data_IF_795104152897
#
_entry.id   IF_795104152897
#
_cell.length_a   1.000
_cell.length_b   1.000
_cell.length_c   1.000
_cell.angle_alpha   90.00
_cell.angle_beta   90.00
_cell.angle_gamma   90.00
#
_symmetry.space_group_name_H-M   'P 1'
#
loop_
_entity.id
_entity.type
_entity.pdbx_description
1 polymer ?
#
# COMPACT_ATOMS: atom_id res chain seq x y z
N UNK A 1 19.64 -19.37 -31.43
CA UNK A 1 18.65 -19.92 -31.16
C UNK A 1 17.62 -18.30 -30.87
N UNK A 2 17.11 -17.94 -32.11
CA UNK A 2 15.97 -17.59 -32.32
C UNK A 2 14.70 -17.43 -31.35
N UNK A 3 14.61 -16.17 -30.73
CA UNK A 3 13.75 -16.18 -30.15
C UNK A 3 12.29 -15.71 -30.49
N UNK A 4 11.08 -16.66 -30.31
CA UNK A 4 10.11 -16.80 -31.37
C UNK A 4 9.44 -15.26 -31.31
N UNK A 5 8.78 -14.96 -32.30
CA UNK A 5 8.44 -13.14 -32.52
C UNK A 5 7.11 -12.97 -32.09
N UNK A 6 7.37 -12.48 -30.79
CA UNK A 6 6.15 -12.02 -29.78
C UNK A 6 5.64 -11.02 -30.24
N UNK A 7 3.94 -11.45 -30.93
CA UNK A 7 3.26 -10.06 -31.90
C UNK A 7 3.54 -8.88 -32.00
N UNK A 8 4.19 -8.60 -33.04
CA UNK A 8 4.43 -7.52 -33.59
C UNK A 8 4.74 -6.05 -32.90
N UNK A 9 5.55 -6.22 -31.37
CA UNK A 9 6.27 -4.96 -31.19
C UNK A 9 7.56 -5.57 -30.91
N UNK A 10 7.66 -3.75 -31.42
CA UNK A 10 9.63 -3.79 -31.61
C UNK A 10 9.90 -3.08 -30.07
N UNK A 11 10.59 -3.63 -29.30
CA UNK A 11 11.12 -3.05 -27.67
C UNK A 11 12.83 -3.03 -27.82
N UNK A 12 13.48 -2.79 -28.86
CA UNK A 12 14.84 -2.74 -28.63
C UNK A 12 15.39 -0.84 -27.83
N UNK A 13 14.56 -0.10 -27.36
CA UNK A 13 15.13 0.85 -26.10
C UNK A 13 14.53 0.44 -25.10
N UNK A 14 13.56 -0.23 -24.98
CA UNK A 14 13.57 -0.93 -23.48
C UNK A 14 13.99 -1.78 -23.06
N UNK A 15 14.70 -2.98 -24.27
CA UNK A 15 16.10 -3.72 -23.42
C UNK A 15 16.92 -3.00 -23.09
N UNK A 16 17.07 -1.74 -23.88
CA UNK A 16 18.48 -0.63 -23.38
C UNK A 16 18.27 -0.37 -22.43
N UNK A 17 17.01 0.59 -21.73
CA UNK A 17 17.00 1.04 -20.73
C UNK A 17 16.64 -0.03 -19.62
N UNK A 18 16.04 -1.16 -19.42
CA UNK A 18 16.12 -2.36 -18.36
C UNK A 18 17.76 -2.58 -18.55
N UNK A 19 18.50 -2.69 -19.29
CA UNK A 19 20.28 -3.19 -18.91
C UNK A 19 20.84 -1.77 -18.37
N UNK A 20 20.18 -0.96 -18.46
CA UNK A 20 20.67 0.63 -17.64
C UNK A 20 20.22 0.44 -15.97
N UNK A 21 18.64 0.20 -16.10
CA UNK A 21 17.63 -0.06 -14.88
C UNK A 21 18.36 -1.26 -13.74
N UNK A 22 18.62 -2.31 -14.60
CA UNK A 22 19.24 -3.36 -13.41
C UNK A 22 20.81 -2.93 -13.38
N UNK A 23 21.69 -2.18 -13.88
CA UNK A 23 22.98 -1.80 -13.59
C UNK A 23 22.85 -0.49 -12.56
N UNK A 24 21.90 0.16 -12.28
CA UNK A 24 21.58 1.81 -11.43
C UNK A 24 20.56 1.23 -10.39
N UNK A 25 19.63 0.49 -10.60
CA UNK A 25 18.74 0.15 -9.45
C UNK A 25 18.61 -1.14 -9.13
N UNK A 26 19.03 -1.60 -7.72
CA UNK A 26 18.66 -2.83 -7.08
C UNK A 26 17.72 -3.62 -7.82
N UNK A 27 16.94 -4.57 -8.43
CA UNK A 27 15.90 -5.15 -8.54
C UNK A 27 15.43 -4.16 -10.26
N UNK A 28 16.21 -3.03 -10.26
CA UNK A 28 15.53 -2.92 -11.99
C UNK A 28 14.58 -1.97 -11.77
N UNK A 29 14.00 -1.30 -10.45
CA UNK A 29 12.95 -0.35 -10.08
C UNK A 29 13.11 -0.20 -8.48
N UNK A 30 12.36 1.25 -8.19
CA UNK A 30 12.14 0.90 -7.11
C UNK A 30 10.93 0.59 -6.13
N UNK A 31 10.13 -0.34 -6.84
CA UNK A 31 9.18 -1.14 -6.12
C UNK A 31 9.39 -2.67 -6.98
N UNK A 32 9.44 -3.45 -6.32
CA UNK A 32 9.84 -5.01 -6.50
C UNK A 32 8.49 -5.55 -7.28
N UNK A 33 7.66 -4.65 -7.27
CA UNK A 33 6.71 -5.57 -8.15
C UNK A 33 6.55 -4.84 -9.66
N UNK A 34 7.35 -3.81 -10.02
CA UNK A 34 8.30 -3.57 -10.93
C UNK A 34 9.40 -4.37 -12.01
N UNK A 35 10.05 -5.08 -11.49
CA UNK A 35 11.05 -6.41 -11.46
C UNK A 35 10.98 -6.85 -12.06
N UNK A 36 12.12 -7.52 -13.16
CA UNK A 36 12.00 -8.54 -14.24
C UNK A 36 11.14 -9.73 -13.97
N UNK A 37 11.36 -9.85 -12.54
CA UNK A 37 11.06 -11.23 -11.30
C UNK A 37 9.54 -11.38 -11.55
N UNK A 38 8.66 -10.07 -12.10
CA UNK A 38 7.46 -10.12 -12.23
C UNK A 38 6.33 -9.73 -13.74
N UNK A 39 7.85 -10.35 -14.43
CA UNK A 39 6.93 -10.45 -16.27
C UNK A 39 7.70 -11.45 -16.65
N UNK A 40 7.29 -11.61 -17.67
CA UNK A 40 7.98 -12.69 -19.12
C UNK A 40 8.65 -12.08 -18.95
N UNK A 41 9.79 -13.52 -19.34
CA UNK A 41 11.50 -13.24 -19.72
C UNK A 41 11.25 -12.26 -20.90
N UNK A 42 11.88 -10.95 -20.91
CA UNK A 42 11.56 -10.29 -22.70
C UNK A 42 10.86 -9.31 -22.70
N UNK A 43 9.80 -9.18 -21.93
CA UNK A 43 8.60 -8.95 -21.98
C UNK A 43 8.29 -7.79 -21.04
N UNK A 44 8.91 -7.11 -20.41
CA UNK A 44 9.16 -5.55 -19.64
C UNK A 44 9.68 -4.34 -20.50
N UNK A 45 8.56 -4.10 -20.66
CA UNK A 45 8.39 -2.39 -21.73
C UNK A 45 8.91 -1.32 -20.14
N UNK A 46 8.87 -0.67 -21.08
CA UNK A 46 9.75 0.49 -19.78
C UNK A 46 9.02 1.62 -20.15
N UNK A 47 8.01 1.93 -19.38
CA UNK A 47 6.73 2.97 -19.44
C UNK A 47 7.53 4.59 -19.39
N UNK A 48 7.11 5.16 -20.92
CA UNK A 48 7.50 6.60 -21.07
C UNK A 48 6.49 7.75 -20.69
N UNK A 49 5.46 7.46 -20.44
CA UNK A 49 3.87 7.93 -19.83
C UNK A 49 2.64 7.27 -20.23
N UNK A 50 1.81 7.72 -19.63
CA UNK A 50 -0.10 7.15 -19.32
C UNK A 50 -1.23 8.22 -19.93
N UNK A 51 -1.93 8.01 -20.55
CA UNK A 51 -3.12 9.05 -20.48
C UNK A 51 -4.47 8.41 -20.44
N UNK A 52 -5.64 8.55 -19.68
CA UNK A 52 -6.68 7.93 -19.31
C UNK A 52 -6.53 6.23 -19.52
N UNK A 53 -7.05 4.93 -19.42
CA UNK A 53 -6.43 3.79 -19.63
C UNK A 53 -5.19 3.15 -20.18
N UNK A 54 -4.65 4.21 -21.12
CA UNK A 54 -3.37 4.13 -21.86
C UNK A 54 -1.99 4.28 -21.34
N UNK A 55 -1.10 2.88 -21.19
CA UNK A 55 0.58 3.41 -21.45
C UNK A 55 1.30 3.50 -22.62
N UNK A 56 2.03 4.37 -22.47
CA UNK A 56 3.15 4.26 -23.88
C UNK A 56 4.68 3.50 -23.11
N UNK A 57 5.08 2.57 -23.92
CA UNK A 57 6.83 2.14 -23.68
C UNK A 57 7.80 3.41 -24.02
N UNK A 58 8.78 3.29 -24.22
CA UNK A 58 10.30 4.03 -24.67
C UNK A 58 10.25 3.72 -26.26
N UNK A 59 9.47 2.89 -27.18
CA UNK A 59 9.54 2.57 -28.28
C UNK A 59 8.66 3.03 -28.80
N UNK A 60 7.52 3.27 -28.25
CA UNK A 60 6.23 4.49 -28.96
C UNK A 60 5.21 3.18 -28.94
N UNK A 61 5.28 1.77 -28.46
CA UNK A 61 4.07 0.58 -28.05
C UNK A 61 2.68 0.93 -27.15
N UNK A 62 2.13 0.76 -27.70
CA UNK A 62 0.82 1.61 -27.40
C UNK A 62 -0.05 0.24 -25.75
N UNK A 63 -0.56 0.26 -25.18
CA UNK A 63 -0.87 -0.75 -23.70
C UNK A 63 -2.28 -0.16 -23.42
N UNK A 64 -2.94 -1.66 -23.15
CA UNK A 64 -4.23 -0.90 -21.66
C UNK A 64 -3.53 -1.23 -20.76
N UNK A 65 -3.68 -0.30 -19.49
CA UNK A 65 -3.14 -0.74 -18.45
C UNK A 65 -3.83 -1.06 -16.60
N UNK A 66 -3.96 -2.89 -17.13
CA UNK A 66 -5.09 -3.06 -16.14
C UNK A 66 -4.73 -3.40 -14.85
N UNK A 67 -3.55 -2.86 -14.52
CA UNK A 67 -2.59 -2.48 -13.11
C UNK A 67 -2.53 -1.29 -13.11
N UNK A 68 -3.21 -0.72 -13.72
CA UNK A 68 -3.01 1.06 -13.25
C UNK A 68 -2.46 1.65 -11.99
N UNK A 69 -0.85 1.50 -12.80
CA UNK A 69 0.13 2.73 -11.58
C UNK A 69 0.22 1.44 -10.31
N UNK A 70 0.11 0.16 -9.66
CA UNK A 70 0.19 -1.10 -9.33
C UNK A 70 -0.99 -0.45 -8.33
N UNK A 71 -2.45 -0.34 -9.16
CA UNK A 71 -3.34 -0.11 -8.45
C UNK A 71 -3.76 1.27 -7.68
N UNK A 72 -2.28 2.68 -7.80
CA UNK A 72 -3.05 3.77 -7.27
C UNK A 72 -3.43 4.56 -8.36
N UNK A 73 -3.47 4.14 -9.32
CA UNK A 73 -4.44 5.09 -10.66
C UNK A 73 -5.84 4.51 -10.96
N UNK A 74 -6.77 5.38 -10.79
CA UNK A 74 -8.52 4.55 -10.38
C UNK A 74 -9.21 5.68 -11.48
N UNK A 75 -8.77 7.03 -11.58
CA UNK A 75 -9.27 7.78 -12.56
C UNK A 75 -8.66 7.50 -14.22
N UNK A 76 -7.51 7.11 -14.10
CA UNK A 76 -6.97 6.72 -15.70
C UNK A 76 -5.58 7.94 -15.18
N UNK A 77 -4.44 7.57 -15.77
CA UNK A 77 -3.38 8.44 -15.94
C UNK A 77 -3.54 9.80 -16.60
N UNK A 78 -2.70 10.72 -15.82
CA UNK A 78 -2.81 12.23 -16.51
C UNK A 78 -4.17 12.98 -16.03
N UNK A 79 -5.13 12.34 -15.09
CA UNK A 79 -6.15 12.56 -15.32
C UNK A 79 -6.98 14.51 -15.43
N UNK A 80 -7.11 15.13 -16.15
CA UNK A 80 -7.38 16.45 -16.06
C UNK A 80 -7.64 17.26 -15.06
N UNK A 81 -8.81 16.69 -14.28
CA UNK A 81 -8.78 17.41 -13.04
C UNK A 81 -8.10 17.53 -11.78
N UNK A 82 -6.99 16.36 -11.80
CA UNK A 82 -6.07 16.05 -10.61
C UNK A 82 -5.19 16.98 -11.06
N UNK A 83 -4.71 16.70 -12.55
CA UNK A 83 -2.98 17.27 -12.50
C UNK A 83 -3.42 18.59 -12.71
N UNK A 84 -4.61 19.24 -13.12
CA UNK A 84 -4.87 20.60 -13.10
C UNK A 84 -5.04 21.47 -11.10
N UNK A 85 -5.58 20.16 -10.46
CA UNK A 85 -5.60 21.10 -9.25
C UNK A 85 -4.06 21.03 -8.86
N UNK A 86 -3.53 19.87 -9.01
CA UNK A 86 -1.67 19.78 -8.31
C UNK A 86 -0.62 20.80 -9.21
N UNK A 87 -0.97 21.02 -10.03
CA UNK A 87 -0.51 22.44 -10.85
C UNK A 87 -1.03 23.64 -9.99
N UNK A 88 -1.85 24.02 -9.90
CA UNK A 88 -2.47 25.60 -9.09
C UNK A 88 -1.96 25.36 -7.84
N UNK A 89 -2.27 23.95 -6.95
CA UNK A 89 -1.16 24.05 -5.92
C UNK A 89 0.41 24.11 -5.99
N UNK A 90 0.96 23.63 -6.74
CA UNK A 90 2.21 24.11 -7.09
C UNK A 90 3.00 25.30 -6.68
N UNK A 91 1.64 26.33 -7.81
CA UNK A 91 2.20 27.57 -7.54
C UNK A 91 2.58 28.35 -6.34
N UNK A 92 1.78 28.02 -5.24
CA UNK A 92 1.80 28.33 -4.31
C UNK A 92 3.04 27.34 -3.04
N UNK A 93 3.58 27.01 -3.71
CA UNK A 93 4.32 26.05 -2.83
C UNK A 93 4.17 24.56 -2.16
N UNK A 94 4.65 23.34 -2.23
CA UNK A 94 4.38 22.31 -2.04
C UNK A 94 5.07 21.63 -0.39
N UNK A 95 5.75 22.18 0.61
CA UNK A 95 6.11 22.04 1.69
C UNK A 95 6.24 22.98 2.34
N UNK A 96 5.71 23.13 3.57
CA UNK A 96 6.35 24.43 5.21
C UNK A 96 6.54 23.89 6.09
N UNK A 97 6.73 24.85 7.06
CA UNK A 97 7.80 24.60 8.46
C UNK A 97 6.30 24.76 9.29
N UNK A 98 5.05 25.01 8.67
CA UNK A 98 3.49 25.75 9.73
C UNK A 98 2.54 24.78 8.74
N UNK A 99 1.59 24.49 9.21
CA UNK A 99 0.41 23.76 8.36
C UNK A 99 0.11 24.28 7.11
N UNK A 100 0.01 24.03 5.92
CA UNK A 100 -0.74 24.72 4.95
C UNK A 100 -2.30 25.03 5.18
N UNK A 101 -2.99 25.55 4.99
CA UNK A 101 -5.04 25.68 4.96
C UNK A 101 -5.25 24.09 3.96
N UNK A 102 -4.75 24.04 2.82
CA UNK A 102 -5.01 22.66 2.25
C UNK A 102 -4.89 21.69 3.03
N UNK A 103 -4.23 21.80 4.02
CA UNK A 103 -4.32 20.53 5.31
C UNK A 103 -5.58 20.20 5.79
N UNK A 104 -6.45 21.46 6.24
CA UNK A 104 -7.16 21.49 6.94
C UNK A 104 -8.66 21.03 6.20
N UNK A 105 -8.61 21.60 4.69
CA UNK A 105 -9.53 21.23 3.85
C UNK A 105 -9.58 19.61 3.45
N UNK A 106 -8.63 19.37 3.41
CA UNK A 106 -7.86 17.55 2.88
C UNK A 106 -8.46 16.72 3.93
N UNK A 107 -8.58 17.47 5.10
CA UNK A 107 -9.05 16.89 6.53
C UNK A 107 -10.58 16.68 6.45
N UNK A 108 -10.75 17.81 6.51
CA UNK A 108 -12.12 17.72 6.64
C UNK A 108 -13.06 16.85 5.37
N UNK A 109 -12.65 17.10 4.47
CA UNK A 109 -13.26 16.32 3.13
C UNK A 109 -13.08 15.00 3.20
N UNK A 110 -11.80 14.04 3.87
CA UNK A 110 -11.71 12.93 3.77
C UNK A 110 -12.63 12.43 5.29
N UNK A 111 -13.19 13.28 6.24
CA UNK A 111 -13.63 12.79 7.15
C UNK A 111 -15.58 12.66 6.47
N UNK A 112 -15.87 13.92 5.45
CA UNK A 112 -16.95 13.95 5.22
C UNK A 112 -17.25 12.36 4.61
N UNK A 113 -16.09 11.99 3.82
CA UNK A 113 -16.33 10.73 2.79
C UNK A 113 -16.00 9.52 3.45
N UNK A 114 -14.96 9.69 4.65
CA UNK A 114 -15.09 8.37 5.52
C UNK A 114 -15.71 8.60 6.75
N UNK A 115 -17.07 8.73 6.77
CA UNK A 115 -18.23 9.09 8.52
C UNK A 115 -17.83 8.16 9.39
N UNK A 116 -17.05 7.32 9.49
CA UNK A 116 -16.70 6.01 9.97
C UNK A 116 -15.69 6.64 11.26
N UNK A 117 -14.71 7.90 10.72
CA UNK A 117 -13.23 7.99 11.51
C UNK A 117 -13.77 9.27 12.11
N UNK A 118 -13.18 9.67 13.19
CA UNK A 118 -13.42 11.10 13.92
C UNK A 118 -12.06 11.41 13.86
N UNK A 119 -11.20 11.32 13.28
CA UNK A 119 -9.60 12.24 13.02
C UNK A 119 -9.07 11.27 11.59
N UNK A 120 -8.13 12.28 11.01
CA UNK A 120 -7.28 11.54 9.77
C UNK A 120 -5.69 12.19 9.94
N UNK A 121 -4.76 10.95 9.45
CA UNK A 121 -3.50 11.86 9.79
C UNK A 121 -2.66 11.48 8.32
N UNK A 122 -2.36 11.77 7.46
CA UNK A 122 -1.53 12.34 6.35
C UNK A 122 -0.35 11.28 6.64
N UNK A 123 -0.07 10.47 5.48
CA UNK A 123 1.43 10.17 5.05
C UNK A 123 1.75 10.07 3.70
N UNK A 124 2.76 9.88 2.95
CA UNK A 124 2.69 9.40 2.05
C UNK A 124 3.09 8.46 1.27
N UNK A 125 3.17 7.68 1.80
CA UNK A 125 3.06 5.51 1.80
C UNK A 125 2.16 4.86 2.73
N UNK A 126 1.99 3.51 2.42
CA UNK A 126 0.87 3.10 2.80
C UNK A 126 1.64 2.52 4.46
N UNK A 127 2.67 1.70 3.97
CA UNK A 127 3.30 1.17 5.74
C UNK A 127 3.65 2.29 6.25
N UNK A 128 3.90 3.37 6.13
CA UNK A 128 3.25 4.78 7.05
C UNK A 128 2.54 4.27 8.11
N UNK A 129 1.35 4.42 7.24
CA UNK A 129 -0.23 4.54 8.01
C UNK A 129 -0.23 3.28 8.86
N UNK A 130 -0.27 2.13 8.24
CA UNK A 130 -0.27 0.60 8.44
C UNK A 130 0.34 0.36 9.63
N UNK A 131 1.82 1.10 9.69
CA UNK A 131 2.75 0.60 11.31
C UNK A 131 2.30 1.55 11.83
N UNK A 132 1.79 3.05 11.72
CA UNK A 132 1.51 3.75 12.93
C UNK A 132 0.27 3.25 13.27
N UNK A 133 -1.02 2.23 12.72
CA UNK A 133 -1.93 1.78 13.11
C UNK A 133 -1.98 0.89 14.57
N UNK A 134 -0.63 0.03 13.67
CA UNK A 134 0.00 -1.10 15.07
C UNK A 134 0.50 -0.26 16.13
N UNK A 135 1.35 1.00 15.90
CA UNK A 135 1.59 1.54 17.36
C UNK A 135 1.01 1.75 18.11
N UNK A 136 -0.30 2.82 16.98
CA UNK A 136 -1.64 3.24 18.03
C UNK A 136 -2.27 2.17 19.10
N UNK A 137 -2.24 0.87 18.00
CA UNK A 137 -3.02 -0.39 18.76
C UNK A 137 -2.27 -0.82 20.17
N UNK A 138 -1.27 -0.60 19.80
CA UNK A 138 -0.04 -1.44 21.11
C UNK A 138 0.28 -0.23 22.33
N UNK A 139 -0.05 0.98 21.87
CA UNK A 139 0.03 2.05 22.91
C UNK A 139 -1.14 1.80 23.68
N UNK A 140 -2.27 1.63 23.02
CA UNK A 140 -3.43 1.63 22.92
C UNK A 140 -3.94 0.37 24.37
N UNK A 141 -3.13 -0.95 23.74
CA UNK A 141 -3.97 -2.01 24.54
C UNK A 141 -2.93 -1.80 26.06
N UNK A 142 -1.60 -1.53 25.26
CA UNK A 142 -0.68 -2.03 26.27
C UNK A 142 0.10 -3.70 26.21
N UNK A 143 -0.23 -4.16 24.48
CA UNK A 143 -0.12 -5.21 24.80
C UNK A 143 1.12 -5.41 23.42
N UNK A 144 1.56 -6.45 23.05
CA UNK A 144 2.86 -6.48 21.95
C UNK A 144 2.49 -7.06 20.74
N UNK A 145 1.76 -7.89 20.74
CA UNK A 145 1.43 -8.75 19.55
C UNK A 145 0.41 -8.20 18.54
N UNK A 146 0.85 -8.56 17.46
CA UNK A 146 -0.05 -8.15 16.42
C UNK A 146 -0.74 -9.52 15.77
N UNK A 147 -2.29 -9.53 15.81
CA UNK A 147 -2.66 -10.90 14.59
C UNK A 147 -2.70 -10.29 13.28
N UNK A 148 -2.71 -10.94 12.19
CA UNK A 148 -2.45 -10.33 11.04
C UNK A 148 -3.08 -11.32 10.01
N UNK A 149 -3.68 -11.45 8.99
CA UNK A 149 -4.35 -11.77 7.98
C UNK A 149 -3.10 -12.26 7.27
N UNK A 150 -3.05 -13.92 7.11
CA UNK A 150 -1.80 -14.74 6.84
C UNK A 150 -2.17 -14.73 4.95
N UNK A 151 -3.52 -14.63 4.38
CA UNK A 151 -3.24 -14.70 3.24
C UNK A 151 -3.59 -13.31 2.26
N UNK A 152 -3.15 -12.06 2.99
CA UNK A 152 -2.97 -11.08 2.68
C UNK A 152 -1.73 -10.51 2.12
N UNK A 153 -1.16 -9.76 1.18
CA UNK A 153 0.23 -9.87 0.38
C UNK A 153 1.01 -8.78 0.78
N UNK A 154 0.94 -8.13 1.41
CA UNK A 154 2.04 -7.10 1.95
C UNK A 154 0.73 -5.82 3.19
N UNK A 155 1.39 -5.62 4.25
CA UNK A 155 1.20 -4.61 4.82
C UNK A 155 1.73 -3.48 5.21
N UNK A 156 2.97 -3.55 5.40
CA UNK A 156 4.47 -2.70 5.42
C UNK A 156 5.65 -2.90 4.94
N UNK A 157 6.43 -1.90 5.08
CA UNK A 157 7.74 -2.57 4.46
C UNK A 157 8.84 -2.16 5.86
N UNK A 158 8.39 -2.00 7.26
CA UNK A 158 8.22 -2.42 8.64
C UNK A 158 8.61 -3.55 8.73
N UNK A 159 9.54 -3.79 9.67
CA UNK A 159 9.87 -5.26 10.20
C UNK A 159 8.71 -6.57 10.75
N UNK A 160 8.07 -5.31 11.28
CA UNK A 160 6.83 -6.15 11.93
C UNK A 160 6.09 -7.10 11.23
N UNK A 161 6.13 -6.47 9.57
CA UNK A 161 5.05 -7.48 8.44
C UNK A 161 6.56 -8.06 7.78
N UNK A 162 7.29 -7.36 6.97
CA UNK A 162 8.45 -8.13 6.76
C UNK A 162 8.87 -9.21 7.29
N UNK A 163 9.53 -9.59 8.49
CA UNK A 163 9.56 -10.55 9.37
C UNK A 163 9.04 -12.03 9.47
N UNK A 164 7.41 -11.68 8.77
CA UNK A 164 6.69 -12.79 8.47
C UNK A 164 6.74 -12.79 7.44
N UNK A 165 7.23 -12.66 6.17
CA UNK A 165 7.76 -12.88 4.64
C UNK A 165 8.46 -13.96 4.52
N UNK A 166 8.87 -14.66 3.18
CA UNK A 166 9.74 -15.03 2.73
C UNK A 166 10.86 -14.03 2.64
N UNK A 167 11.10 -12.88 2.48
CA UNK A 167 12.34 -11.65 2.39
C UNK A 167 12.32 -11.22 3.49
N UNK A 168 12.58 -11.71 4.53
CA UNK A 168 12.62 -11.37 6.16
C UNK A 168 14.16 -11.16 6.18
N UNK A 169 15.46 -10.91 5.07
CA UNK A 169 16.44 -11.23 5.45
C UNK A 169 17.08 -9.61 6.36
N UNK A 170 17.69 -9.97 7.19
CA UNK A 170 18.08 -8.71 8.00
C UNK A 170 16.77 -8.08 9.51
N UNK A 171 15.82 -8.92 9.76
CA UNK A 171 15.25 -8.98 10.40
C UNK A 171 15.33 -9.75 11.72
N UNK A 172 15.38 -8.94 13.07
CA UNK A 172 15.45 -10.19 14.06
C UNK A 172 14.26 -10.43 14.52
N UNK A 173 14.60 -12.02 14.91
CA UNK A 173 13.29 -13.11 14.94
C UNK A 173 12.50 -12.26 15.98
N UNK A 174 13.29 -11.52 16.85
CA UNK A 174 12.44 -11.02 17.94
C UNK A 174 11.49 -10.65 17.69
N UNK A 175 11.68 -9.68 16.95
CA UNK A 175 10.35 -8.44 16.19
C UNK A 175 9.67 -9.58 15.37
N UNK A 176 9.89 -10.85 14.65
CA UNK A 176 8.74 -11.03 13.43
C UNK A 176 7.79 -11.88 14.43
N UNK A 177 8.38 -12.61 16.08
CA UNK A 177 7.79 -13.42 16.94
C UNK A 177 6.75 -12.52 18.01
N UNK A 178 6.56 -11.34 17.36
CA UNK A 178 6.07 -9.86 17.46
C UNK A 178 4.31 -10.19 16.14
N UNK A 179 4.40 -11.17 15.80
CA UNK A 179 3.29 -10.84 14.26
C UNK A 179 2.82 -12.44 14.48
N UNK A 180 1.62 -12.63 14.88
CA UNK A 180 0.86 -13.95 14.71
C UNK A 180 -0.07 -13.87 13.96
N UNK A 181 -0.17 -15.03 12.80
CA UNK A 181 -1.31 -14.93 11.66
C UNK A 181 -2.75 -15.74 11.98
N UNK A 182 -3.48 -15.28 11.27
CA UNK A 182 -4.75 -16.10 11.11
C UNK A 182 -5.05 -16.09 9.93
N UNK A 183 -6.11 -17.11 9.13
CA UNK A 183 -6.38 -17.07 7.62
C UNK A 183 -7.57 -16.32 7.48
N UNK A 184 -7.45 -15.98 6.40
CA UNK A 184 -9.01 -14.82 5.84
C UNK A 184 -9.99 -16.20 5.74
N UNK A 185 -10.95 -15.61 5.93
CA UNK A 185 -12.39 -15.91 5.94
C UNK A 185 -13.00 -17.18 7.13
N UNK A 186 -11.72 -17.54 8.35
CA UNK A 186 -12.16 -18.35 8.92
C UNK A 186 -12.19 -17.59 10.64
N UNK A 187 -13.30 -17.38 11.07
CA UNK A 187 -13.14 -17.13 12.45
C UNK A 187 -13.13 -17.76 13.55
N UNK A 188 -13.33 -19.16 13.32
CA UNK A 188 -13.01 -19.88 14.52
C UNK A 188 -11.25 -20.29 14.82
N UNK A 189 -10.45 -20.34 13.37
CA UNK A 189 -8.98 -20.07 13.46
C UNK A 189 -8.44 -18.79 14.23
N UNK A 190 -9.35 -18.05 13.81
CA UNK A 190 -9.00 -16.44 14.73
C UNK A 190 -9.38 -15.94 16.01
N UNK A 191 -10.65 -17.15 16.81
CA UNK A 191 -10.90 -16.81 17.80
C UNK A 191 -10.44 -17.77 18.50
N UNK A 192 -9.66 -19.04 17.83
CA UNK A 192 -8.74 -19.63 18.38
C UNK A 192 -7.39 -18.74 19.11
N UNK A 193 -7.00 -18.49 18.11
CA UNK A 193 -5.82 -17.89 18.10
C UNK A 193 -5.68 -16.02 19.23
N UNK A 194 -6.88 -15.48 19.19
CA UNK A 194 -7.26 -14.22 20.15
C UNK A 194 -7.26 -15.55 21.49
N UNK A 195 -7.62 -16.74 21.68
CA UNK A 195 -8.06 -17.07 22.92
C UNK A 195 -7.05 -17.62 23.91
N UNK A 196 -5.77 -18.27 22.63
CA UNK A 196 -4.69 -18.50 23.02
C UNK A 196 -3.36 -17.70 23.80
N UNK A 197 -3.47 -16.15 22.93
CA UNK A 197 -3.02 -15.01 23.20
C UNK A 197 -3.64 -14.31 24.17
N UNK A 198 -4.71 -14.99 24.91
CA UNK A 198 -5.32 -13.58 25.46
C UNK A 198 -4.57 -12.99 26.09
N UNK A 199 -4.96 -11.42 26.28
CA UNK A 199 -4.41 -10.28 26.75
C UNK A 199 -3.11 -10.02 26.41
N UNK A 200 -2.83 -10.57 25.02
CA UNK A 200 -1.62 -10.47 24.67
C UNK A 200 -1.32 -9.46 23.03
N UNK A 201 -2.91 -9.58 22.57
CA UNK A 201 -3.04 -9.11 21.12
C UNK A 201 -3.21 -7.83 21.41
N UNK A 202 -3.04 -6.89 20.47
CA UNK A 202 -2.93 -5.58 20.35
C UNK A 202 -4.09 -4.86 19.20
N UNK A 203 -4.20 -5.61 18.26
CA UNK A 203 -4.67 -5.40 17.35
C UNK A 203 -4.66 -6.39 16.09
N UNK A 204 -6.02 -6.86 16.08
CA UNK A 204 -6.52 -7.69 14.33
C UNK A 204 -6.28 -6.69 13.39
N UNK A 205 -5.53 -7.17 12.41
CA UNK A 205 -5.55 -6.45 10.86
C UNK A 205 -5.40 -7.03 9.52
N UNK A 206 -6.04 -6.69 8.77
CA UNK A 206 -6.43 -7.19 7.40
C UNK A 206 -7.05 -6.50 6.61
N UNK A 207 -7.26 -6.59 5.43
CA UNK A 207 -7.55 -6.14 4.36
C UNK A 207 -9.10 -6.16 4.14
N UNK A 208 -10.20 -5.25 4.29
CA UNK A 208 -11.62 -5.99 4.61
C UNK A 208 -12.11 -7.05 3.51
N UNK A 209 -11.37 -6.69 1.95
CA UNK A 209 -11.96 -7.59 0.89
C UNK A 209 -10.21 -7.66 0.02
N UNK A 210 -10.21 -8.69 -0.97
CA UNK A 210 -9.70 -8.73 -1.97
C UNK A 210 -10.07 -9.48 -3.07
N UNK A 211 -9.60 -9.96 -4.05
CA UNK A 211 -9.99 -10.35 -5.16
C UNK A 211 -11.16 -11.54 -4.75
N UNK A 212 -10.76 -11.84 -3.66
CA UNK A 212 -12.28 -12.91 -2.34
C UNK A 212 -12.77 -11.87 -1.44
N UNK A 213 -14.14 -11.88 -1.90
CA UNK A 213 -15.40 -11.49 -1.20
C UNK A 213 -14.95 -11.96 0.07
N UNK A 214 -15.44 -11.56 1.19
CA UNK A 214 -15.70 -11.49 2.50
C UNK A 214 -17.03 -12.81 2.96
N UNK A 215 -16.48 -14.01 3.26
CA UNK A 215 -17.63 -14.66 3.75
C UNK A 215 -19.12 -14.03 4.66
N UNK A 216 -19.93 -14.16 3.94
CA UNK A 216 -21.06 -14.14 4.86
C UNK A 216 -20.92 -13.91 6.53
N UNK A 217 -21.55 -12.32 7.05
CA UNK A 217 -21.05 -12.75 8.73
C UNK A 217 -19.55 -12.67 9.20
N UNK A 218 -18.61 -12.99 8.07
CA UNK A 218 -17.13 -12.65 8.61
C UNK A 218 -16.50 -11.34 9.32
N UNK A 219 -17.05 -10.50 8.78
CA UNK A 219 -16.34 -9.15 9.13
C UNK A 219 -17.03 -8.70 9.97
N UNK A 220 -17.88 -9.23 10.76
CA UNK A 220 -18.94 -8.69 11.69
C UNK A 220 -18.30 -9.34 12.74
N UNK A 221 -18.11 -10.92 12.56
CA UNK A 221 -17.71 -12.14 13.60
C UNK A 221 -15.97 -11.37 14.44
N UNK A 222 -15.35 -11.02 12.90
CA UNK A 222 -13.70 -10.34 13.34
C UNK A 222 -14.12 -9.05 14.29
N UNK A 223 -14.88 -7.85 14.08
CA UNK A 223 -15.62 -7.10 14.73
C UNK A 223 -16.16 -7.10 16.37
N UNK A 224 -17.19 -8.26 16.45
CA UNK A 224 -17.50 -8.82 17.53
C UNK A 224 -16.35 -9.43 18.33
N UNK A 225 -15.07 -10.40 17.80
CA UNK A 225 -13.88 -11.18 18.31
C UNK A 225 -13.55 -9.87 18.92
N UNK A 226 -12.51 -8.33 17.97
CA UNK A 226 -12.03 -7.62 18.71
C UNK A 226 -12.33 -6.75 19.47
N UNK A 227 -13.59 -6.78 19.87
CA UNK A 227 -14.36 -6.47 21.17
C UNK A 227 -14.35 -7.07 22.26
N UNK A 228 -14.69 -8.68 21.83
CA UNK A 228 -14.82 -9.27 22.86
C UNK A 228 -13.23 -9.76 23.91
N UNK A 229 -12.21 -9.86 23.26
CA UNK A 229 -10.44 -9.39 23.43
C UNK A 229 -10.08 -8.62 23.78
N UNK A 230 -10.60 -6.92 23.23
CA UNK A 230 -10.07 -6.01 24.15
C UNK A 230 -9.15 -5.80 22.87
N UNK A 231 -9.01 -6.51 21.45
CA UNK A 231 -7.90 -5.66 20.02
C UNK A 231 -8.75 -4.18 19.27
N UNK A 232 -7.73 -3.75 18.86
CA UNK A 232 -8.10 -2.66 18.00
C UNK A 232 -8.34 -3.34 16.26
N UNK A 233 -9.38 -3.35 16.40
CA UNK A 233 -9.64 -3.85 14.80
C UNK A 233 -9.26 -2.76 13.65
N UNK A 234 -8.18 -3.37 12.64
CA UNK A 234 -7.76 -2.20 11.93
C UNK A 234 -7.65 -2.82 10.50
N UNK A 235 -8.24 -2.14 9.76
CA UNK A 235 -8.71 -2.58 8.67
C UNK A 235 -8.01 -1.64 7.28
N UNK A 236 -6.80 -2.48 6.69
CA UNK A 236 -6.10 -2.12 5.22
C UNK A 236 -6.99 -2.06 4.19
N UNK A 237 -7.34 -0.47 4.30
CA UNK A 237 -7.81 -0.15 3.01
C UNK A 237 -7.52 0.44 1.71
N UNK A 238 -5.73 0.30 1.49
CA UNK A 238 -4.70 0.84 0.81
C UNK A 238 -5.15 0.50 -0.66
N UNK A 239 -5.81 -0.89 -0.70
CA UNK A 239 -6.59 -1.25 -1.82
C UNK A 239 -8.17 -1.15 -1.87
N UNK A 240 -8.65 -0.96 -1.03
CA UNK A 240 -10.38 -0.66 -0.97
C UNK A 240 -10.97 0.46 -0.80
N UNK A 241 -10.25 1.32 0.14
CA UNK A 241 -10.69 2.69 -0.02
C UNK A 241 -10.67 3.48 -1.82
N UNK A 242 -11.94 4.14 -1.64
CA UNK A 242 -11.49 4.93 -2.84
C UNK A 242 -11.83 4.52 -4.28
N UNK A 243 -11.93 2.82 -4.07
CA UNK A 243 -11.88 2.48 -5.08
C UNK A 243 -13.10 0.97 -4.97
N UNK A 244 -13.17 0.37 -4.49
CA UNK A 244 -14.50 -0.39 -4.05
C UNK A 244 -16.14 0.84 -3.94
N UNK A 245 -15.21 1.73 -3.46
CA UNK A 245 -16.21 2.58 -2.57
C UNK A 245 -15.42 3.65 -1.91
N UNK A 246 -15.93 4.80 -2.28
CA UNK A 246 -15.60 6.19 -1.96
C UNK A 246 -15.58 6.31 -0.06
N UNK A 247 -15.85 5.54 0.33
CA UNK A 247 -15.95 5.57 2.09
C UNK A 247 -15.60 4.10 2.46
N UNK A 248 -15.02 3.53 1.36
CA UNK A 248 -14.45 2.26 1.85
C UNK A 248 -15.03 0.61 1.89
N UNK A 249 -14.50 -0.21 1.61
CA UNK A 249 -14.92 -1.63 1.77
C UNK A 249 -15.61 -1.59 3.22
N UNK A 250 -15.29 -0.89 4.42
CA UNK A 250 -15.86 -0.93 5.89
C UNK A 250 -17.62 -0.23 5.36
N UNK A 251 -17.85 0.77 4.84
CA UNK A 251 -19.05 0.87 4.26
C UNK A 251 -19.46 0.67 3.31
N UNK A 252 -19.14 -0.68 2.20
CA UNK A 252 -19.71 -1.31 1.68
C UNK A 252 -20.49 -2.52 2.40
N UNK A 253 -19.16 -3.23 3.54
CA UNK A 253 -19.86 -4.60 4.04
C UNK A 253 -20.55 -3.96 5.50
N UNK A 254 -20.58 -2.67 5.69
CA UNK A 254 -21.50 -2.42 7.10
C UNK A 254 -20.74 -2.64 8.66
N UNK A 255 -19.36 -2.60 8.17
CA UNK A 255 -18.67 -3.04 9.34
C UNK A 255 -17.36 -1.52 10.12
N UNK A 256 -17.68 -1.19 10.82
CA UNK A 256 -16.52 -0.43 11.62
C UNK A 256 -15.56 -0.49 12.20
N UNK A 257 -14.33 -0.63 11.80
CA UNK A 257 -13.25 -0.55 12.22
C UNK A 257 -12.76 0.42 13.20
N UNK A 258 -11.55 -0.27 14.12
CA UNK A 258 -11.56 1.14 15.33
C UNK A 258 -10.32 1.93 13.94
N UNK A 259 -9.85 1.90 13.56
CA UNK A 259 -8.57 2.39 13.10
C UNK A 259 -8.72 1.57 11.34
N UNK A 260 -8.64 2.69 10.32
CA UNK A 260 -8.32 2.02 8.85
C UNK A 260 -7.28 3.15 8.31
N UNK A 261 -7.07 2.52 6.78
CA UNK A 261 -5.57 2.85 6.23
C UNK A 261 -5.54 2.92 5.11
N UNK A 262 -5.46 4.33 4.13
CA UNK A 262 -5.68 4.35 2.92
C UNK A 262 -4.81 4.96 2.36
N UNK A 263 -4.64 4.81 0.57
CA UNK A 263 -3.61 5.46 0.28
C UNK A 263 -4.02 5.37 -1.62
N UNK A 264 -3.09 4.91 -2.45
CA UNK A 264 -3.24 4.26 -3.74
C UNK A 264 -4.03 5.36 -4.68
N UNK A 265 -5.59 4.55 -4.85
CA UNK A 265 -6.43 5.60 -5.49
C UNK A 265 -7.01 6.89 -4.79
N UNK A 266 -6.99 6.82 -3.62
CA UNK A 266 -7.07 8.44 -3.01
C UNK A 266 -6.19 9.45 -3.86
N UNK A 267 -4.72 9.38 -4.31
CA UNK A 267 -4.06 10.10 -4.86
C UNK A 267 -3.90 10.10 -6.39
N UNK A 268 -5.13 9.23 -6.84
CA UNK A 268 -4.81 8.99 -8.37
C UNK A 268 -3.36 8.62 -8.40
N UNK A 269 -2.33 8.16 -8.49
CA UNK A 269 -0.60 8.01 -8.87
C UNK A 269 0.11 9.33 -7.94
N UNK A 270 -0.36 10.14 -7.00
CA UNK A 270 0.31 11.05 -6.22
C UNK A 270 0.71 10.46 -5.00
N UNK A 271 1.92 10.53 -4.15
CA UNK A 271 2.02 9.94 -3.36
C UNK A 271 1.40 10.69 -1.87
N UNK A 272 -0.03 9.69 -1.73
CA UNK A 272 -0.59 10.34 -0.86
C UNK A 272 -1.41 8.88 0.55
N UNK A 273 -1.40 8.81 1.53
CA UNK A 273 -1.63 7.99 2.55
C UNK A 273 -2.33 8.77 3.50
N UNK A 274 -3.08 7.85 4.13
CA UNK A 274 -4.10 8.28 5.62
C UNK A 274 -4.79 6.69 6.35
N UNK A 275 -4.31 7.50 7.41
CA UNK A 275 -4.74 6.40 9.28
C UNK A 275 -5.54 7.09 9.56
N UNK A 276 -6.71 7.18 9.94
CA UNK A 276 -8.23 7.57 10.09
C UNK A 276 -8.89 6.23 10.91
N UNK A 277 -9.45 6.93 11.95
CA UNK A 277 -10.35 5.97 13.07
C UNK A 277 -10.98 7.32 14.16
N UNK A 278 -11.14 5.99 15.44
CA UNK A 278 -11.39 6.83 16.43
C UNK A 278 -10.70 7.77 17.13
N UNK A 279 -10.66 8.96 17.48
CA UNK A 279 -10.29 9.88 18.30
C UNK A 279 -9.60 9.48 19.21
N UNK A 280 -9.82 8.61 20.13
CA UNK A 280 -9.39 8.00 21.71
C UNK A 280 -8.03 7.23 21.01
N UNK A 281 -8.11 6.62 20.16
CA UNK A 281 -7.04 5.99 19.62
C UNK A 281 -5.72 6.64 18.79
N UNK A 282 -6.72 8.29 17.44
CA UNK A 282 -5.65 8.58 17.22
C UNK A 282 -4.75 10.11 18.06
N UNK A 283 -5.88 10.40 18.99
CA UNK A 283 -5.02 11.00 20.07
C UNK A 283 -3.98 10.68 20.90
N UNK A 284 -3.48 9.90 20.88
CA UNK A 284 -2.07 8.54 21.28
C UNK A 284 -1.08 9.29 20.28
N UNK A 285 -1.45 9.68 19.56
CA UNK A 285 0.00 10.58 18.79
C UNK A 285 0.18 11.80 19.11
N UNK A 286 -0.95 12.32 19.44
CA UNK A 286 -1.39 13.42 19.51
C UNK A 286 -0.53 14.08 20.84
N UNK A 287 -1.04 15.64 21.42
CA UNK A 287 -0.60 16.08 22.74
C UNK A 287 -2.35 16.28 23.79
N UNK A 288 -2.97 15.71 23.39
CA UNK A 288 -4.14 15.82 24.07
C UNK A 288 -4.81 14.90 24.31
N UNK A 289 -4.27 14.09 25.32
CA UNK A 289 -4.42 12.86 26.12
C UNK A 289 -2.87 12.62 27.11
N UNK A 290 -3.21 12.50 28.60
CA UNK A 290 -2.68 12.46 29.69
C UNK A 290 -1.34 11.08 29.80
N UNK A 291 -0.98 10.23 28.81
CA UNK A 291 -0.38 9.33 28.35
C UNK A 291 0.78 10.17 28.08
N UNK A 292 2.18 8.89 27.48
CA UNK A 292 3.13 9.04 26.71
C UNK A 292 2.36 9.23 25.31
N UNK A 293 3.33 10.29 24.79
CA UNK A 293 2.96 10.24 23.24
C UNK A 293 3.54 9.39 22.55
N UNK A 294 2.64 8.73 21.53
CA UNK A 294 3.26 7.69 20.54
C UNK A 294 3.55 8.65 19.61
N UNK A 295 5.22 8.27 18.85
CA UNK A 295 5.55 8.83 17.38
C UNK A 295 4.96 8.30 16.59
N UNK A 296 3.82 8.83 16.32
CA UNK A 296 2.63 8.38 14.92
C UNK A 296 3.62 8.44 13.94
N UNK A 297 3.25 9.03 12.93
CA UNK A 297 3.48 9.61 12.02
C UNK A 297 4.36 11.52 11.63
N UNK A 298 4.97 11.60 11.68
CA UNK A 298 5.59 12.79 11.48
C UNK A 298 6.81 12.51 10.70
N UNK A 299 6.87 12.94 9.07
CA UNK A 299 7.59 12.79 8.30
C UNK A 299 7.70 14.17 7.55
N UNK A 300 8.98 14.38 6.99
CA UNK A 300 9.09 15.70 6.49
C UNK A 300 8.09 16.12 5.29
N UNK A 301 7.88 15.27 4.52
CA UNK A 301 7.26 15.41 3.72
C UNK A 301 5.49 14.98 3.80
N UNK A 302 5.08 14.71 4.51
CA UNK A 302 3.91 13.96 5.19
C UNK A 302 2.44 14.47 4.79
N UNK A 303 2.13 16.06 4.92
CA UNK A 303 1.28 17.25 3.98
C UNK A 303 1.93 17.72 2.67
N UNK A 304 2.77 17.05 1.80
CA UNK A 304 3.24 17.80 0.94
C UNK A 304 1.91 18.39 0.05
N UNK A 305 1.49 19.61 -0.27
CA UNK A 305 0.09 20.32 -0.53
C UNK A 305 -0.46 19.54 -1.76
N UNK A 306 0.67 19.65 -2.83
CA UNK A 306 0.13 18.74 -3.98
C UNK A 306 -0.37 17.57 -4.03
N UNK A 307 0.18 16.76 -3.03
CA UNK A 307 -0.85 15.21 -2.98
C UNK A 307 -1.91 15.34 -2.42
N UNK A 308 -2.18 16.34 -1.26
CA UNK A 308 -3.54 16.37 -0.69
C UNK A 308 -4.25 17.44 -1.71
N UNK A 309 -4.04 18.40 -2.37
CA UNK A 309 -4.81 18.96 -3.95
C UNK A 309 -5.34 17.36 -4.72
N UNK A 310 -4.25 16.49 -4.80
CA UNK A 310 -4.61 15.60 -5.49
C UNK A 310 -5.97 14.63 -5.15
N UNK A 311 -5.67 14.93 -3.80
CA UNK A 311 -6.65 13.76 -3.25
C UNK A 311 -7.88 14.20 -3.18
N UNK A 312 -8.24 15.81 -2.54
CA UNK A 312 -9.22 16.01 -3.14
C UNK A 312 -9.71 15.97 -4.24
N UNK A 313 -9.23 16.41 -5.34
CA UNK A 313 -9.65 16.32 -6.59
C UNK A 313 -10.32 15.10 -7.30
N UNK A 314 -9.94 14.16 -6.54
CA UNK A 314 -9.73 12.46 -6.96
C UNK A 314 -11.31 12.35 -6.03
N UNK A 315 -11.26 12.54 -4.86
CA UNK A 315 -13.08 12.68 -4.16
C UNK A 315 -13.93 13.71 -5.20
N UNK A 316 -13.62 14.98 -5.53
CA UNK A 316 -14.37 16.02 -6.12
C UNK A 316 -14.96 15.17 -7.47
N UNK A 317 -14.07 14.61 -8.25
CA UNK A 317 -14.42 13.10 -9.44
C UNK A 317 -15.23 12.38 -8.91
N UNK A 318 -15.07 11.38 -8.24
CA UNK A 318 -16.13 10.69 -7.74
C UNK A 318 -17.79 11.20 -7.23
N UNK A 319 -17.37 12.56 -6.47
CA UNK A 319 -18.88 12.81 -6.48
C UNK A 319 -19.42 13.93 -7.31
N UNK A 320 -18.93 14.29 -8.34
CA UNK A 320 -19.73 14.71 -10.10
C UNK A 320 -19.58 13.79 -10.67
N UNK A 321 -18.84 13.09 -11.15
CA UNK A 321 -18.61 11.62 -12.17
C UNK A 321 -19.48 10.72 -11.66
N UNK A 322 -21.07 10.19 -11.33
CA UNK A 322 -21.26 9.42 -10.77
C UNK A 322 -20.54 8.13 -10.64
N UNK A 323 -19.98 7.95 -9.48
CA UNK A 323 -18.87 7.09 -9.02
C UNK A 323 -18.74 5.63 -9.82
N UNK A 324 -17.94 5.25 -10.70
CA UNK A 324 -18.20 4.31 -11.89
C UNK A 324 -19.28 3.43 -11.70
N UNK A 325 -19.90 3.28 -13.00
CA UNK A 325 -21.03 3.01 -12.96
C UNK A 325 -20.81 1.26 -12.34
N UNK A 326 -20.76 1.17 -10.91
CA UNK A 326 -20.90 0.13 -10.35
C UNK A 326 -19.64 -0.74 -11.57
N UNK A 327 -18.35 -0.34 -10.68
CA UNK A 327 -16.66 -1.21 -11.21
C UNK A 327 -17.07 -2.81 -11.00
N UNK A 328 -18.46 -3.12 -9.84
CA UNK A 328 -18.87 -4.51 -10.40
C UNK A 328 -19.99 -4.72 -11.30
N UNK A 329 -21.20 -3.84 -11.96
CA UNK A 329 -21.58 -4.08 -12.86
C UNK A 329 -20.70 -4.12 -14.34
N UNK A 330 -19.86 -3.10 -14.40
CA UNK A 330 -18.66 -3.26 -15.51
C UNK A 330 -17.77 -4.29 -15.66
N UNK A 331 -17.77 -4.66 -14.31
CA UNK A 331 -16.83 -6.52 -14.24
C UNK A 331 -17.65 -7.69 -14.30
N UNK A 332 -19.13 -7.66 -13.93
CA UNK A 332 -20.53 -8.37 -13.97
C UNK A 332 -20.41 -8.72 -15.69
N UNK A 333 -20.60 -7.32 -16.23
CA UNK A 333 -20.46 -7.28 -17.87
C UNK A 333 -19.80 -8.38 -18.64
N UNK A 334 -18.21 -8.32 -18.08
CA UNK A 334 -17.73 -9.72 -18.63
C UNK A 334 -17.30 -11.10 -17.94
N UNK A 335 -18.46 -11.50 -16.94
CA UNK A 335 -18.40 -12.80 -16.61
C UNK A 335 -19.08 -13.51 -18.13
N UNK A 336 -18.36 -14.65 -17.68
CA UNK A 336 -18.88 -15.96 -18.89
C UNK A 336 -20.16 -15.75 -19.09
N UNK A 337 -20.99 -15.46 -19.86
CA UNK A 337 -22.23 -15.70 -20.45
C UNK A 337 -23.33 -14.39 -20.69
N UNK A 338 -22.26 -13.13 -20.39
CA UNK A 338 -23.09 -11.82 -20.67
C UNK A 338 -23.57 -11.68 -21.98
N UNK A 339 -23.13 -12.45 -23.05
CA UNK A 339 -23.88 -12.19 -24.58
C UNK A 339 -23.22 -11.97 -25.25
N UNK A 340 -22.12 -10.62 -24.40
CA UNK A 340 -21.08 -9.80 -25.52
C UNK A 340 -20.06 -10.41 -25.90
N UNK A 341 -19.23 -10.03 -27.50
CA UNK A 341 -18.14 -10.95 -28.17
C UNK A 341 -17.43 -10.78 -26.93
N UNK A 342 -16.41 -11.72 -27.09
CA UNK A 342 -15.32 -11.69 -26.55
C UNK A 342 -14.08 -11.21 -27.07
N UNK A 343 -12.96 -10.04 -27.16
CA UNK A 343 -12.06 -9.53 -27.62
C UNK A 343 -10.84 -11.03 -27.64
N UNK A 344 -10.43 -10.87 -28.80
CA UNK A 344 -10.00 -12.15 -29.40
C UNK A 344 -8.67 -12.49 -28.56
N UNK A 345 -7.87 -11.68 -27.46
CA UNK A 345 -6.63 -11.77 -26.57
C UNK A 345 -7.76 -12.74 -25.31
N UNK A 346 -8.83 -12.71 -25.40
CA UNK A 346 -9.56 -13.75 -24.45
C UNK A 346 -9.99 -15.34 -24.77
N UNK A 347 -9.58 -15.75 -25.56
CA UNK A 347 -9.21 -16.86 -26.25
C UNK A 347 -8.02 -17.97 -26.02
N UNK A 348 -6.84 -16.90 -25.50
CA UNK A 348 -5.76 -17.62 -24.84
C UNK A 348 -6.08 -18.32 -23.50
N UNK A 349 -5.98 -19.40 -23.59
CA UNK A 349 -6.08 -20.37 -22.46
C UNK A 349 -4.79 -20.06 -22.40
N UNK A 350 -4.17 -20.12 -20.95
CA UNK A 350 -2.77 -20.51 -20.15
C UNK A 350 -3.32 -21.87 -19.81
N UNK A 351 -2.22 -23.14 -20.43
CA UNK A 351 -2.63 -24.30 -20.34
C UNK A 351 -1.55 -24.68 -18.76
N UNK A 352 -2.47 -24.35 -17.65
CA UNK A 352 -2.17 -25.00 -16.45
C UNK A 352 -1.54 -26.72 -16.43
N UNK A 353 -0.19 -27.38 -16.84
CA UNK A 353 -0.10 -28.08 -16.53
C UNK A 353 0.40 -28.54 -15.29
N UNK A 354 -0.15 -29.53 -14.30
CA UNK A 354 0.29 -29.80 -13.16
C UNK A 354 0.28 -29.30 -11.93
N UNK A 355 -0.75 -29.40 -10.91
CA UNK A 355 -0.57 -29.67 -9.77
C UNK A 355 0.70 -30.17 -8.84
N UNK A 356 1.34 -29.67 -8.44
CA UNK A 356 2.73 -30.10 -7.88
C UNK A 356 3.19 -29.17 -6.78
N UNK A 357 3.47 -29.25 -5.44
CA UNK A 357 4.18 -28.72 -4.71
C UNK A 357 5.13 -27.98 -5.26
N UNK A 358 5.72 -27.04 -5.25
CA UNK A 358 7.02 -25.78 -5.61
C UNK A 358 7.91 -26.30 -4.00
N UNK A 359 8.43 -27.30 -4.12
CA UNK A 359 9.82 -27.61 -3.41
C UNK A 359 10.83 -26.65 -3.56
N UNK A 360 11.10 -25.63 -2.75
CA UNK A 360 12.49 -24.56 -3.34
C UNK A 360 13.86 -25.28 -3.50
N UNK A 361 14.19 -25.87 -4.53
CA UNK A 361 15.68 -26.83 -4.11
C UNK A 361 16.26 -25.16 -4.74
N UNK A 362 17.30 -24.67 -4.13
CA UNK A 362 18.31 -24.03 -4.78
C UNK A 362 19.49 -24.73 -4.88
N UNK A 363 20.17 -24.20 -6.38
CA UNK A 363 21.37 -25.53 -6.92
C UNK A 363 22.59 -24.57 -5.29
N UNK A 364 23.82 -26.26 -5.13
CA UNK A 364 24.70 -25.30 -4.52
C UNK A 364 25.43 -24.14 -5.05
N UNK A 365 25.94 -23.31 -4.12
CA UNK A 365 26.94 -22.66 -4.19
C UNK A 365 28.08 -23.58 -3.70
N UNK A 366 28.70 -23.44 -4.67
CA UNK A 366 30.34 -24.18 -4.89
C UNK A 366 30.85 -22.92 -3.56
N UNK A 367 31.59 -23.76 -2.56
CA UNK A 367 32.12 -22.74 -1.79
C UNK A 367 33.79 -22.71 -2.08
N UNK A 368 34.43 -21.60 -2.55
CA UNK A 368 35.70 -21.78 -2.90
C UNK A 368 36.48 -21.08 -1.74
N UNK A 369 36.92 -21.84 -0.97
CA UNK A 369 38.15 -21.09 -0.22
C UNK A 369 38.52 -20.31 0.84
N UNK A 370 38.43 -20.83 2.55
CA UNK A 370 38.71 -20.78 3.56
C UNK A 370 39.68 -19.22 3.92
N UNK A 371 39.58 -19.09 5.77
CA UNK A 371 39.87 -17.98 5.84
C UNK A 371 41.07 -17.55 5.83
N UNK A 372 41.56 -15.93 6.09
CA UNK A 372 42.61 -15.93 6.77
C UNK A 372 41.98 -14.41 8.08
N UNK A 373 42.18 -14.93 9.55
CA UNK A 373 42.18 -14.18 10.17
C UNK A 373 43.47 -12.40 9.84
N UNK A 374 43.26 -11.88 10.30
CA UNK A 374 43.78 -10.45 10.89
C UNK A 374 43.10 -9.69 11.73
N UNK A 375 43.93 -10.05 12.55
CA UNK A 375 43.56 -8.88 14.44
C UNK A 375 43.75 -7.52 13.89
N UNK A 376 42.68 -6.59 14.85
CA UNK A 376 43.78 -5.21 15.38
C UNK A 376 42.83 -4.04 14.99
N UNK A 377 42.64 -3.11 16.03
CA UNK A 377 41.67 -1.97 16.41
C UNK A 377 42.13 -0.57 15.82
N UNK A 378 41.56 0.75 15.54
CA UNK A 378 41.38 1.46 16.52
C UNK A 378 40.36 2.97 16.31
N UNK A 379 40.02 3.78 17.01
CA UNK A 379 38.94 4.38 17.14
C UNK A 379 38.87 5.77 16.20
N UNK A 380 38.12 6.35 16.28
CA UNK A 380 38.19 8.03 16.71
C UNK A 380 36.98 8.64 16.66
N UNK A 381 36.68 9.43 17.12
CA UNK A 381 35.56 10.40 17.67
C UNK A 381 35.37 11.83 16.59
N UNK A 382 34.27 12.58 16.91
CA UNK A 382 33.88 13.71 17.18
C UNK A 382 34.24 14.65 15.97
N UNK A 383 32.94 15.23 15.63
CA UNK A 383 32.79 16.43 14.87
C UNK A 383 31.45 16.89 15.76
N UNK A 384 30.98 18.20 16.11
CA UNK A 384 30.89 19.03 16.56
C UNK A 384 30.19 19.77 15.71
N UNK A 385 28.18 20.40 16.38
CA UNK A 385 28.10 21.34 16.37
C UNK A 385 28.14 22.46 15.24
N UNK A 386 27.11 23.14 14.99
CA UNK A 386 26.51 24.79 14.56
C UNK A 386 25.97 24.79 13.33
N UNK A 387 25.45 25.98 12.53
CA UNK A 387 24.83 26.14 12.75
C UNK A 387 23.31 27.03 11.95
N UNK A 388 22.57 27.57 12.73
CA UNK A 388 21.59 29.02 12.37
C UNK A 388 21.19 29.56 11.20
N UNK A 389 19.79 30.51 11.49
CA UNK A 389 19.26 30.53 10.52
C UNK A 389 19.31 31.96 9.66
N UNK A 390 19.21 32.30 8.83
CA UNK A 390 19.44 33.81 8.29
C UNK A 390 18.05 34.11 7.68
N UNK A 391 16.66 34.96 7.95
CA UNK A 391 16.32 36.06 6.88
C UNK A 391 17.13 36.62 6.36
N UNK A 392 16.57 36.56 4.89
CA UNK A 392 16.33 38.70 4.18
C UNK A 392 15.46 38.12 3.26
N UNK A 393 14.39 39.32 3.41
CA UNK A 393 13.49 39.42 2.31
C UNK A 393 14.01 40.51 1.70
N UNK A 394 13.41 40.00 0.07
CA UNK A 394 12.90 41.01 -0.42
C UNK A 394 12.10 40.35 -1.21
#
# INVERSE_FOLDING_TARGET
METPDTDGFSLPRSREANERLNALIPGGAHTYAKGDDQYPEHLAPVISHGRGAHVWDVDGNRYVEYGSGLRSVSLGHAHPRVTEAVRRELDRGGNFVRPSFVEVEAAERFLATVPTAEMVKFAKNGSDATTAAVRLARAATGRPRVALCADHPFFSADDWFIGTTPMSDGIPSQTAELTLSFPYGDLAATEELLTRYHGEIACVVLEPATHTEPPPGYLAGLRALADRHGCVLVFDEMITGFRWSEAGAQSLYGVVPDLSTFGKALGNGFAVSALAGRRDLMERGGLRHPGDRVFLLSTTHGAETHALAAAMAVQTTYAREESPPDCTRWVRSWRPGSGRPRPAWASVTMSSSGAGTATWSSPPWTSGGGPRRSTAPCSCAGCSRAGCWHRRSW
#
